data_IF_056650804161
#
_entry.id   IF_056650804161
#
_cell.length_a   1.000
_cell.length_b   1.000
_cell.length_c   1.000
_cell.angle_alpha   90.00
_cell.angle_beta   90.00
_cell.angle_gamma   90.00
#
_symmetry.space_group_name_H-M   'P 1'
#
loop_
_entity.id
_entity.type
_entity.pdbx_description
1 polymer ?
#
# COMPACT_ATOMS: atom_id res chain seq x y z
N UNK A 1 -8.90 -12.66 18.20
CA UNK A 1 -8.90 -12.15 16.90
C UNK A 1 -9.89 -13.36 16.46
N UNK A 2 -8.63 -14.29 15.81
CA UNK A 2 -9.32 -15.35 15.42
C UNK A 2 -9.33 -16.46 17.00
N UNK A 3 -10.73 -16.79 17.04
CA UNK A 3 -10.92 -18.23 18.07
C UNK A 3 -10.50 -19.25 17.93
N UNK A 4 -9.28 -19.41 17.98
CA UNK A 4 -8.84 -20.58 18.23
C UNK A 4 -8.42 -21.50 19.83
N UNK A 5 -8.83 -22.34 20.56
CA UNK A 5 -9.08 -22.88 21.26
C UNK A 5 -8.03 -23.10 21.92
N UNK A 6 -7.21 -22.99 22.88
CA UNK A 6 -5.75 -23.18 23.35
C UNK A 6 -6.17 -24.04 24.64
N UNK A 7 -4.96 -24.99 24.30
CA UNK A 7 -4.71 -25.47 25.54
C UNK A 7 -3.83 -25.22 26.65
N UNK A 8 -4.87 -25.38 27.81
CA UNK A 8 -4.35 -25.05 29.46
C UNK A 8 -2.96 -25.16 29.24
N UNK A 9 -1.97 -24.27 29.61
CA UNK A 9 -0.92 -24.26 30.03
C UNK A 9 0.66 -24.01 28.92
N UNK A 10 -0.02 -23.48 27.80
CA UNK A 10 0.65 -22.76 26.80
C UNK A 10 1.26 -21.85 26.70
N UNK A 11 2.67 -21.48 26.91
CA UNK A 11 3.25 -20.80 26.80
C UNK A 11 2.79 -19.18 25.73
N UNK A 12 2.69 -17.94 26.88
CA UNK A 12 2.58 -16.59 25.84
C UNK A 12 3.81 -16.80 24.46
N UNK A 13 3.60 -16.83 23.15
CA UNK A 13 4.50 -16.39 22.49
C UNK A 13 3.83 -15.13 21.76
N UNK A 14 4.72 -14.06 21.61
CA UNK A 14 4.24 -12.51 20.96
C UNK A 14 5.07 -12.16 19.44
N UNK A 15 4.34 -12.02 18.57
CA UNK A 15 5.08 -11.59 17.21
C UNK A 15 5.13 -10.21 17.73
N UNK A 16 6.38 -9.28 18.19
CA UNK A 16 6.02 -7.93 17.80
C UNK A 16 6.74 -7.26 16.77
N UNK A 17 6.13 -6.54 15.90
CA UNK A 17 6.10 -5.96 15.15
C UNK A 17 6.19 -4.19 15.38
N UNK A 18 6.28 -3.63 13.86
CA UNK A 18 7.02 -1.97 14.03
C UNK A 18 5.87 -1.49 13.01
N UNK A 19 4.78 -1.10 13.32
CA UNK A 19 3.87 -0.07 12.18
C UNK A 19 3.61 1.29 12.57
N UNK A 20 4.16 2.22 11.57
CA UNK A 20 4.44 3.36 11.89
C UNK A 20 5.14 3.91 13.33
N UNK A 21 5.95 3.45 13.31
CA UNK A 21 6.94 3.94 14.75
C UNK A 21 5.74 3.39 15.54
N UNK A 22 5.53 2.66 15.59
CA UNK A 22 4.49 2.04 17.17
C UNK A 22 4.60 0.74 17.07
N UNK A 23 5.10 -0.23 18.39
CA UNK A 23 4.99 -1.41 18.53
C UNK A 23 4.04 -2.21 18.75
N UNK A 24 3.58 -3.31 18.08
CA UNK A 24 2.19 -3.93 18.14
C UNK A 24 2.87 -5.41 18.50
N UNK A 25 1.93 -5.89 19.68
CA UNK A 25 2.67 -7.11 19.74
C UNK A 25 1.41 -8.19 19.55
N UNK A 26 1.25 -8.89 18.74
CA UNK A 26 0.59 -10.03 18.10
C UNK A 26 0.56 -11.77 18.79
N UNK A 27 -0.30 -12.10 19.87
CA UNK A 27 0.18 -13.48 20.60
C UNK A 27 -0.24 -13.92 19.42
N UNK A 28 0.39 -15.36 19.61
CA UNK A 28 0.35 -16.41 18.64
C UNK A 28 0.42 -17.74 19.69
N UNK A 29 0.09 -19.16 18.84
CA UNK A 29 -0.04 -19.93 19.61
C UNK A 29 1.28 -20.80 19.32
N UNK A 30 1.57 -20.58 18.27
CA UNK A 30 3.52 -21.04 17.64
C UNK A 30 4.20 -20.26 16.51
N UNK A 31 4.89 -20.66 16.48
CA UNK A 31 6.54 -20.08 15.53
C UNK A 31 7.07 -21.12 14.92
N UNK A 32 6.29 -21.35 13.66
CA UNK A 32 7.12 -22.47 12.75
C UNK A 32 8.74 -22.26 12.43
N UNK A 33 8.46 -21.25 11.78
CA UNK A 33 9.68 -20.70 10.89
C UNK A 33 9.78 -19.02 10.38
N UNK A 34 10.62 -19.18 10.06
CA UNK A 34 10.61 -17.88 8.53
C UNK A 34 10.68 -18.44 7.16
N UNK A 35 10.04 -18.07 6.12
CA UNK A 35 9.84 -18.85 5.16
C UNK A 35 10.10 -17.18 3.94
N UNK A 36 10.53 -18.23 2.78
CA UNK A 36 10.99 -16.78 1.76
C UNK A 36 9.94 -17.23 0.83
N UNK A 37 8.60 -16.13 0.49
CA UNK A 37 7.89 -16.59 -0.66
C UNK A 37 8.10 -16.05 -1.42
N UNK A 38 7.61 -15.88 -3.04
CA UNK A 38 8.19 -15.30 -3.85
C UNK A 38 6.67 -14.47 -3.96
N UNK A 39 6.61 -13.29 -4.62
CA UNK A 39 5.23 -12.98 -4.91
C UNK A 39 4.33 -13.63 -6.18
N UNK A 40 5.11 -14.41 -6.94
CA UNK A 40 4.53 -14.96 -7.82
C UNK A 40 4.14 -16.20 -7.53
N UNK A 41 3.85 -16.67 -6.19
CA UNK A 41 3.90 -17.97 -5.73
C UNK A 41 2.57 -17.38 -4.79
N UNK A 42 2.10 -16.57 -4.46
CA UNK A 42 0.75 -15.69 -3.79
C UNK A 42 -0.33 -15.77 -4.79
N UNK A 43 -1.29 -16.64 -4.36
CA UNK A 43 -2.39 -16.58 -5.01
C UNK A 43 -3.29 -15.74 -4.34
N UNK A 44 -4.15 -15.19 -4.81
CA UNK A 44 -5.42 -14.41 -4.32
C UNK A 44 -6.53 -15.03 -4.03
N UNK A 45 -6.69 -15.23 -2.55
CA UNK A 45 -8.12 -16.61 -1.93
C UNK A 45 -8.94 -15.86 -3.17
N UNK A 46 -9.68 -17.33 -3.20
CA UNK A 46 -11.24 -17.42 -3.83
C UNK A 46 -12.10 -16.73 -2.57
N UNK A 47 -13.05 -15.84 -2.73
CA UNK A 47 -14.13 -15.11 -2.11
C UNK A 47 -14.38 -15.88 -1.01
N UNK A 48 -14.79 -17.22 -0.63
CA UNK A 48 -15.39 -18.26 0.39
C UNK A 48 -14.13 -18.64 1.36
N UNK A 49 -13.01 -18.37 0.97
CA UNK A 49 -11.66 -18.87 2.13
C UNK A 49 -11.68 -17.31 2.38
N UNK A 50 -12.02 -16.25 2.10
CA UNK A 50 -11.21 -14.81 2.84
C UNK A 50 -12.72 -14.63 3.45
N UNK A 51 -13.59 -15.15 3.79
CA UNK A 51 -14.62 -14.66 4.34
C UNK A 51 -15.65 -13.23 3.91
N UNK A 52 -15.60 -13.45 2.23
CA UNK A 52 -16.23 -12.61 2.13
C UNK A 52 -15.30 -11.58 1.76
N UNK A 53 -15.73 -9.86 0.89
CA UNK A 53 -15.53 -9.05 0.80
C UNK A 53 -14.61 -8.35 2.67
N UNK A 54 -14.96 -8.56 3.74
CA UNK A 54 -14.71 -8.76 5.38
C UNK A 54 -13.40 -9.77 5.47
N UNK A 55 -12.53 -10.46 4.28
CA UNK A 55 -11.58 -11.04 4.99
C UNK A 55 -10.35 -10.34 5.13
N UNK A 56 -9.34 -11.07 6.39
CA UNK A 56 -8.14 -10.33 6.73
C UNK A 56 -7.25 -11.29 6.29
N UNK A 57 -7.66 -12.23 5.31
CA UNK A 57 -6.61 -12.67 3.83
C UNK A 57 -6.07 -12.10 3.03
N UNK A 58 -4.66 -11.36 2.46
CA UNK A 58 -4.35 -10.92 1.65
C UNK A 58 -3.99 -12.14 0.33
N UNK A 59 -3.49 -13.11 0.87
CA UNK A 59 -3.21 -14.14 -0.39
C UNK A 59 -3.15 -15.28 0.52
N UNK A 60 -2.74 -16.27 -0.43
CA UNK A 60 -2.45 -18.16 -0.20
C UNK A 60 -1.13 -18.34 -0.69
N UNK A 61 -0.29 -18.86 -0.05
CA UNK A 61 1.17 -19.43 -0.69
C UNK A 61 1.69 -21.10 -0.35
N UNK A 62 1.57 -21.75 -0.93
CA UNK A 62 2.16 -22.49 -0.54
C UNK A 62 4.11 -22.68 -0.16
N UNK A 63 3.96 -23.79 0.85
CA UNK A 63 4.95 -23.49 2.28
C UNK A 63 5.56 -24.89 2.05
N UNK A 64 6.62 -25.45 1.08
CA UNK A 64 6.05 -27.02 1.07
C UNK A 64 4.78 -28.15 0.87
N UNK A 65 4.20 -28.47 1.54
CA UNK A 65 3.25 -29.48 1.41
C UNK A 65 1.96 -28.69 1.87
N UNK A 66 2.49 -27.46 2.55
CA UNK A 66 0.81 -26.22 3.51
C UNK A 66 0.62 -25.89 2.79
N UNK A 67 -0.49 -25.27 2.87
CA UNK A 67 -0.65 -24.31 2.45
C UNK A 67 -0.84 -23.37 3.39
N UNK A 68 -0.27 -21.82 3.15
CA UNK A 68 0.00 -20.85 4.71
C UNK A 68 -1.03 -19.32 4.03
N UNK A 69 -1.81 -19.48 4.57
CA UNK A 69 -2.62 -17.95 4.50
C UNK A 69 -2.01 -16.77 5.05
N UNK A 70 -1.61 -15.60 4.07
CA UNK A 70 -1.10 -14.36 4.16
C UNK A 70 -2.51 -13.66 5.32
N UNK A 71 -2.03 -12.55 6.01
CA UNK A 71 -2.83 -12.08 6.52
C UNK A 71 -2.72 -10.85 6.09
N UNK A 72 -3.63 -9.98 6.20
CA UNK A 72 -3.65 -8.43 6.23
C UNK A 72 -3.56 -7.49 7.36
N UNK A 73 -2.20 -7.68 7.82
CA UNK A 73 -1.95 -6.80 9.37
C UNK A 73 -2.38 -5.30 9.43
N UNK A 74 -1.90 -4.70 8.13
CA UNK A 74 -2.36 -3.14 8.33
C UNK A 74 -3.83 -3.02 8.30
N UNK A 75 -4.94 -3.93 8.02
CA UNK A 75 -6.74 -3.90 7.98
C UNK A 75 -6.35 -4.77 9.72
N UNK A 76 -6.17 -5.58 10.14
CA UNK A 76 -6.22 -6.39 11.33
C UNK A 76 -5.73 -5.12 12.94
N UNK A 77 -4.29 -4.05 12.32
CA UNK A 77 -4.67 -3.22 13.02
C UNK A 77 -5.27 -1.88 13.05
N UNK A 78 -5.78 -1.47 11.91
CA UNK A 78 -6.67 -0.19 11.79
C UNK A 78 -8.09 -1.17 12.23
N UNK A 79 -8.49 -1.88 12.13
CA UNK A 79 -9.83 -2.51 13.31
C UNK A 79 -9.39 -2.74 14.72
N UNK A 80 -8.02 -2.76 15.14
CA UNK A 80 -7.63 -3.03 16.49
C UNK A 80 -7.87 -1.34 17.21
N UNK A 81 -6.65 -0.51 16.53
CA UNK A 81 -6.65 0.43 16.50
C UNK A 81 -6.44 1.83 16.00
N UNK A 82 -8.11 1.93 15.42
CA UNK A 82 -8.47 2.95 13.94
C UNK A 82 -7.71 4.30 14.35
N UNK A 83 -6.62 4.89 15.15
CA UNK A 83 -6.20 5.84 15.95
C UNK A 83 -4.49 5.98 14.98
N UNK A 84 -3.86 4.47 14.49
CA UNK A 84 -3.35 3.92 13.61
C UNK A 84 -2.78 4.08 12.09
N UNK A 85 -4.54 4.31 11.96
CA UNK A 85 -5.04 4.47 10.53
C UNK A 85 -4.69 5.77 9.81
N UNK A 86 -5.41 6.16 8.48
CA UNK A 86 -5.33 7.46 7.75
C UNK A 86 -6.52 7.92 8.71
N UNK A 87 -5.49 9.07 8.85
CA UNK A 87 -6.92 9.60 9.77
C UNK A 87 -7.48 11.42 8.59
N UNK A 88 -9.08 11.00 8.51
CA UNK A 88 -9.90 12.04 7.99
C UNK A 88 -9.55 13.37 8.24
N UNK A 89 -9.43 13.65 9.42
CA UNK A 89 -9.47 15.20 9.91
C UNK A 89 -8.21 15.95 9.68
N UNK A 90 -7.31 15.41 9.36
CA UNK A 90 -6.10 16.21 8.74
C UNK A 90 -6.39 16.59 7.48
N UNK A 91 -7.43 15.79 6.49
CA UNK A 91 -7.90 16.67 5.18
C UNK A 91 -8.76 17.68 5.77
N UNK A 92 -9.87 17.93 6.79
CA UNK A 92 -10.24 18.50 7.32
C UNK A 92 -9.85 19.65 7.95
N UNK A 93 -8.81 19.94 8.27
CA UNK A 93 -7.76 21.43 8.56
C UNK A 93 -7.24 21.42 7.86
N UNK A 94 -7.43 20.89 6.50
CA UNK A 94 -6.82 22.12 5.50
C UNK A 94 -7.58 22.99 4.55
N UNK A 95 -9.10 22.87 5.42
CA UNK A 95 -9.91 23.75 4.70
C UNK A 95 -10.15 23.48 3.42
N UNK A 96 -11.61 24.58 2.95
CA UNK A 96 -11.92 24.53 1.52
C UNK A 96 -10.74 24.47 0.19
N UNK A 97 -10.01 23.24 -0.42
CA UNK A 97 -9.39 23.52 -1.54
C UNK A 97 -10.39 23.52 -3.02
N UNK A 98 -9.34 23.99 -4.13
CA UNK A 98 -9.85 23.66 -5.56
C UNK A 98 -10.14 22.30 -6.02
N UNK A 99 -10.98 21.88 -6.72
CA UNK A 99 -10.90 20.99 -7.70
C UNK A 99 -9.42 20.74 -8.42
N UNK A 100 -9.05 19.65 -8.74
CA UNK A 100 -8.21 19.20 -9.49
C UNK A 100 -8.12 18.21 -10.57
N UNK A 101 -8.13 18.38 -11.64
CA UNK A 101 -8.16 16.93 -12.82
C UNK A 101 -7.48 16.76 -12.77
N UNK A 102 -6.01 16.69 -12.48
CA UNK A 102 -5.08 16.34 -12.59
C UNK A 102 -4.80 14.66 -12.59
N UNK A 103 -4.79 13.55 -13.33
CA UNK A 103 -4.92 12.59 -13.14
C UNK A 103 -3.97 11.59 -11.83
N UNK A 104 -4.59 10.79 -11.21
CA UNK A 104 -3.77 10.70 -10.23
C UNK A 104 -3.89 8.94 -10.15
N UNK A 105 -2.69 8.41 -10.26
CA UNK A 105 -2.76 6.76 -10.07
C UNK A 105 -1.75 6.07 -8.96
N UNK A 106 -2.79 5.00 -8.83
CA UNK A 106 -2.79 4.92 -6.97
C UNK A 106 -2.49 3.06 -6.78
N UNK A 107 -1.13 2.69 -6.75
CA UNK A 107 -1.59 0.85 -6.35
C UNK A 107 -1.12 0.91 -4.82
N UNK A 108 -2.16 -0.11 -4.74
CA UNK A 108 -2.83 -0.62 -2.99
C UNK A 108 -3.56 -1.48 -3.36
N UNK A 109 -2.69 -2.24 -2.79
CA UNK A 109 -3.70 -4.03 -2.19
C UNK A 109 -4.58 -4.14 -1.34
N UNK A 110 -4.82 -3.44 -0.14
CA UNK A 110 -5.69 -3.54 0.62
C UNK A 110 -6.84 -2.83 0.64
N UNK A 111 -7.79 -3.63 0.31
CA UNK A 111 -8.87 -2.85 0.09
C UNK A 111 -9.38 -1.79 0.71
N UNK A 112 -9.74 -1.87 2.14
CA UNK A 112 -9.56 -0.86 3.33
C UNK A 112 -9.12 0.34 3.19
N UNK A 113 -7.55 0.31 2.99
CA UNK A 113 -6.76 1.45 2.48
C UNK A 113 -6.82 2.10 1.40
N UNK A 114 -7.25 1.49 0.12
CA UNK A 114 -7.29 2.06 -1.40
C UNK A 114 -8.43 2.91 -1.13
N UNK A 115 -9.98 2.42 -0.30
CA UNK A 115 -11.11 3.16 -0.33
C UNK A 115 -10.58 4.15 0.46
N UNK A 116 -10.27 4.08 1.79
CA UNK A 116 -9.89 5.29 2.86
C UNK A 116 -8.35 6.33 1.97
N UNK A 117 -7.71 5.99 1.35
CA UNK A 117 -6.32 7.01 0.22
C UNK A 117 -7.44 7.63 -0.93
N UNK A 118 -8.80 6.97 -1.43
CA UNK A 118 -9.50 7.52 -2.35
C UNK A 118 -10.71 8.31 -1.62
N UNK A 119 -10.92 8.08 -0.61
CA UNK A 119 -12.27 9.12 0.44
C UNK A 119 -11.54 10.38 0.43
N UNK A 120 -9.93 10.51 1.26
CA UNK A 120 -9.39 11.37 1.54
C UNK A 120 -8.89 12.21 0.40
N UNK A 121 -8.01 11.73 -0.98
CA UNK A 121 -7.53 12.65 -1.65
C UNK A 121 -8.97 13.13 -2.64
N UNK A 122 -10.26 12.91 -2.63
CA UNK A 122 -11.48 13.08 -3.10
C UNK A 122 -12.01 14.48 -2.39
N UNK A 123 -11.71 14.09 -1.08
CA UNK A 123 -12.40 15.27 -0.28
C UNK A 123 -10.92 16.44 0.30
N UNK A 124 -9.94 15.83 -0.55
CA UNK A 124 -8.97 16.89 -0.67
C UNK A 124 -9.17 17.47 -2.25
N UNK A 125 -9.72 17.25 -3.02
CA UNK A 125 -10.35 18.63 -4.21
C UNK A 125 -9.53 17.52 -5.58
N UNK A 126 -8.78 16.40 -5.16
CA UNK A 126 -8.24 15.30 -6.31
C UNK A 126 -9.52 14.46 -6.75
N UNK A 127 -9.94 14.60 -7.99
CA UNK A 127 -11.20 14.31 -8.71
C UNK A 127 -10.60 12.86 -9.91
N UNK A 128 -9.32 13.26 -10.23
CA UNK A 128 -9.56 12.13 -11.41
C UNK A 128 -8.09 10.72 -10.78
N UNK A 129 -8.66 10.24 -10.15
CA UNK A 129 -8.33 9.17 -9.57
C UNK A 129 -8.51 7.59 -9.75
N UNK A 130 -7.45 7.32 -10.73
CA UNK A 130 -6.83 5.15 -10.47
C UNK A 130 -6.32 4.60 -9.58
N UNK A 131 -7.09 3.41 -9.34
CA UNK A 131 -6.63 2.76 -8.73
C UNK A 131 -6.51 1.70 -8.92
N UNK A 132 -5.16 1.28 -8.63
CA UNK A 132 -5.13 -0.02 -9.20
C UNK A 132 -4.39 -1.34 -7.84
N UNK A 133 -4.96 -2.63 -8.05
CA UNK A 133 -4.64 -3.64 -6.66
C UNK A 133 -3.36 -3.91 -5.97
N UNK A 134 -1.82 -3.75 -7.18
CA UNK A 134 -0.87 -3.70 -7.09
C UNK A 134 0.02 -3.17 -8.56
N UNK A 135 1.33 -3.40 -8.05
CA UNK A 135 2.05 -2.28 -8.99
C UNK A 135 2.19 -2.91 -10.45
N UNK A 136 2.01 -4.64 -10.54
CA UNK A 136 2.17 -4.76 -11.86
C UNK A 136 0.74 -4.42 -12.91
N UNK A 137 -0.35 -4.15 -12.31
CA UNK A 137 -1.62 -3.60 -13.25
C UNK A 137 -1.34 -2.19 -13.14
N UNK A 138 -0.87 -1.73 -12.52
CA UNK A 138 -0.45 -0.17 -12.75
C UNK A 138 0.52 -0.35 -13.84
N UNK A 139 1.69 -0.35 -13.74
CA UNK A 139 2.99 -0.48 -15.19
C UNK A 139 2.18 -1.42 -16.00
N UNK A 140 1.48 -2.40 -15.71
CA UNK A 140 0.78 -2.71 -17.35
C UNK A 140 -0.22 -1.59 -17.87
N UNK A 141 -1.09 -0.91 -17.30
CA UNK A 141 -1.77 0.56 -18.11
C UNK A 141 -0.89 1.14 -18.23
N UNK A 142 0.10 1.80 -17.50
CA UNK A 142 1.14 2.72 -18.03
C UNK A 142 1.92 2.08 -19.18
N UNK A 143 2.46 0.99 -19.41
CA UNK A 143 2.99 0.39 -20.64
C UNK A 143 1.93 0.30 -22.22
N UNK A 144 0.38 0.31 -21.92
CA UNK A 144 -0.36 0.15 -22.91
C UNK A 144 -1.01 1.74 -23.10
N UNK A 145 -0.53 2.78 -22.76
CA UNK A 145 -0.35 3.63 -23.22
C UNK A 145 -0.14 4.18 -24.71
N UNK A 146 -0.63 5.05 -25.20
CA UNK A 146 -0.11 5.15 -26.70
C UNK A 146 1.15 6.06 -26.69
N UNK A 147 2.18 5.75 -27.58
CA UNK A 147 3.35 6.65 -28.27
C UNK A 147 3.16 7.75 -27.79
N UNK A 148 2.35 8.38 -28.58
CA UNK A 148 2.23 9.65 -28.80
C UNK A 148 1.13 10.87 -28.09
N UNK A 149 0.93 9.76 -27.22
CA UNK A 149 0.22 10.64 -26.19
C UNK A 149 0.44 11.38 -25.34
N UNK A 150 -0.14 12.56 -24.87
CA UNK A 150 0.53 13.77 -24.01
C UNK A 150 0.01 13.16 -22.54
N UNK A 151 1.58 12.65 -22.04
CA UNK A 151 1.73 11.78 -21.06
C UNK A 151 0.73 12.39 -19.86
N UNK A 152 1.33 13.57 -19.54
CA UNK A 152 1.20 13.79 -17.97
C UNK A 152 -0.90 14.24 -17.75
N UNK A 153 -0.98 14.49 -19.16
CA UNK A 153 -3.27 14.37 -19.25
C UNK A 153 -3.47 13.16 -19.08
N UNK A 154 -2.70 11.92 -19.25
CA UNK A 154 -3.01 10.66 -18.87
C UNK A 154 -2.69 9.77 -17.43
N UNK A 155 -1.53 10.99 -16.79
CA UNK A 155 -0.83 10.41 -15.41
C UNK A 155 -0.24 11.37 -15.07
N UNK A 156 -0.67 12.37 -14.62
CA UNK A 156 0.32 13.27 -13.63
C UNK A 156 1.49 12.93 -11.94
N UNK A 157 0.72 11.99 -11.83
CA UNK A 157 1.74 11.40 -10.58
C UNK A 157 1.13 9.91 -10.37
N UNK A 158 2.18 9.38 -9.61
CA UNK A 158 1.87 7.47 -9.06
C UNK A 158 2.06 7.84 -7.66
N UNK A 159 0.93 7.35 -7.02
CA UNK A 159 1.49 6.73 -6.04
C UNK A 159 1.73 5.49 -5.55
N UNK A 160 2.61 5.16 -4.91
CA UNK A 160 2.65 3.36 -4.40
C UNK A 160 3.09 2.76 -3.33
N UNK A 161 2.26 2.16 -3.01
CA UNK A 161 3.01 0.97 -1.59
C UNK A 161 3.68 0.44 -1.72
N UNK A 162 4.22 -0.10 -0.78
CA UNK A 162 5.72 -0.96 -1.09
C UNK A 162 4.93 -2.46 -1.15
N UNK A 163 4.58 -3.30 -0.04
CA UNK A 163 4.08 -4.22 -0.29
C UNK A 163 2.24 -4.54 -0.97
N UNK A 164 3.17 -5.02 -1.90
CA UNK A 164 1.65 -5.29 -2.82
C UNK A 164 2.25 -7.08 -3.63
N UNK A 165 1.12 -8.03 -3.62
CA UNK A 165 1.11 -9.27 -4.29
C UNK A 165 1.91 -8.22 -6.22
N UNK A 166 2.77 -9.60 -6.95
CA UNK A 166 2.52 -9.62 -8.16
C UNK A 166 4.32 -8.37 -8.30
N UNK A 167 3.85 -7.25 -7.79
CA UNK A 167 4.76 -6.45 -8.25
C UNK A 167 4.50 -5.57 -6.88
N UNK A 168 6.09 -5.40 -6.25
CA UNK A 168 6.51 -4.63 -4.97
C UNK A 168 6.21 -3.04 -5.70
N UNK A 169 6.63 -1.87 -4.80
CA UNK A 169 6.29 -0.91 -5.28
C UNK A 169 7.57 -0.33 -5.13
N UNK A 170 8.76 -0.65 -4.93
CA UNK A 170 10.64 -0.65 -5.16
C UNK A 170 10.43 -0.97 -6.80
N UNK A 171 9.42 -2.10 -6.90
CA UNK A 171 10.12 -2.77 -8.70
C UNK A 171 9.50 -2.27 -9.11
N UNK A 172 8.18 -1.22 -9.20
CA UNK A 172 7.12 -0.64 -9.95
C UNK A 172 8.07 1.11 -10.07
N UNK A 173 8.23 1.47 -8.58
CA UNK A 173 9.29 2.32 -8.96
C UNK A 173 10.54 2.52 -10.00
N UNK A 174 11.42 1.28 -9.97
CA UNK A 174 12.24 1.60 -10.36
C UNK A 174 12.17 1.07 -12.12
N UNK A 175 11.29 0.52 -12.45
CA UNK A 175 10.65 0.56 -13.95
C UNK A 175 10.22 2.10 -14.39
N UNK A 176 9.47 2.39 -13.34
CA UNK A 176 8.97 3.89 -13.94
C UNK A 176 10.40 5.01 -14.25
N UNK A 177 11.05 4.83 -12.73
CA UNK A 177 12.40 5.64 -13.40
C UNK A 177 13.22 5.82 -14.43
N UNK A 178 13.81 3.62 -14.25
CA UNK A 178 14.15 3.32 -15.37
C UNK A 178 14.45 3.79 -17.08
N UNK A 179 12.34 4.08 -17.10
CA UNK A 179 11.92 4.55 -18.57
C UNK A 179 11.75 5.54 -18.73
N UNK A 180 12.59 5.85 -19.81
CA UNK A 180 12.97 7.25 -20.37
C UNK A 180 11.60 7.97 -20.61
N UNK A 181 10.12 7.11 -21.29
CA UNK A 181 8.86 7.55 -21.34
C UNK A 181 8.61 8.04 -19.75
N UNK A 182 8.88 7.13 -18.90
CA UNK A 182 7.82 7.09 -17.54
C UNK A 182 8.99 7.82 -16.38
N UNK A 183 9.81 8.14 -16.57
CA UNK A 183 11.07 8.96 -15.37
C UNK A 183 10.51 10.11 -14.95
N UNK A 184 9.78 11.18 -16.01
CA UNK A 184 9.27 12.32 -15.62
C UNK A 184 8.07 12.65 -14.62
N UNK A 185 7.60 11.22 -14.78
CA UNK A 185 6.06 11.15 -13.98
C UNK A 185 6.43 11.09 -12.33
N UNK A 186 6.60 12.24 -11.87
CA UNK A 186 6.20 12.40 -10.40
C UNK A 186 5.65 11.34 -9.53
N UNK A 187 6.37 10.25 -8.77
CA UNK A 187 6.29 9.30 -7.71
C UNK A 187 6.90 9.48 -6.75
N UNK A 188 5.92 8.78 -6.01
CA UNK A 188 5.54 9.03 -4.22
C UNK A 188 5.09 7.34 -3.88
N UNK A 189 5.94 6.85 -2.50
CA UNK A 189 5.93 5.72 -1.99
C UNK A 189 5.11 6.33 -1.07
N UNK A 190 4.10 5.80 -0.17
CA UNK A 190 3.21 5.62 0.73
C UNK A 190 2.97 4.60 1.10
N UNK A 191 3.66 4.32 2.53
CA UNK A 191 3.13 2.61 2.92
C UNK A 191 3.39 2.72 4.22
N UNK A 192 2.35 1.46 5.27
CA UNK A 192 2.69 1.84 6.54
C UNK A 192 4.32 1.08 6.76
N UNK A 193 5.10 0.55 6.30
CA UNK A 193 6.16 0.26 6.57
C UNK A 193 7.29 1.13 5.92
N UNK A 194 7.83 1.88 6.93
CA UNK A 194 8.93 2.78 6.34
C UNK A 194 10.13 2.73 7.14
N UNK A 195 11.07 1.74 7.06
CA UNK A 195 12.65 1.20 7.71
C UNK A 195 13.47 2.52 7.28
N UNK A 196 14.57 3.06 7.84
CA UNK A 196 15.57 4.18 6.86
C UNK A 196 15.87 3.05 6.03
N UNK A 197 16.25 1.59 6.01
CA UNK A 197 16.78 1.41 4.88
C UNK A 197 15.68 1.33 3.50
N UNK A 198 14.51 1.30 4.03
CA UNK A 198 13.41 1.57 2.58
C UNK A 198 13.58 2.57 2.19
N UNK A 199 13.95 3.87 2.74
CA UNK A 199 13.87 5.64 2.90
C UNK A 199 15.10 5.70 1.53
N UNK A 200 16.09 4.89 1.70
CA UNK A 200 17.35 4.60 1.89
C UNK A 200 17.10 4.24 -0.29
N UNK A 201 16.63 3.49 -0.09
CA UNK A 201 15.93 2.24 -1.31
C UNK A 201 15.18 2.98 -2.26
N UNK A 202 14.78 3.86 -1.87
CA UNK A 202 14.11 4.09 -2.72
C UNK A 202 14.19 5.67 -2.91
N UNK A 203 15.36 6.12 -2.20
CA UNK A 203 15.46 7.54 -3.23
C UNK A 203 16.67 7.26 -3.92
N UNK A 204 17.53 6.03 -3.96
CA UNK A 204 18.13 5.29 -4.82
C UNK A 204 17.84 4.78 -6.01
N UNK A 205 16.35 4.36 -6.07
CA UNK A 205 15.26 4.09 -7.28
C UNK A 205 14.88 4.97 -7.80
N UNK A 206 14.94 6.54 -6.99
CA UNK A 206 14.41 7.63 -7.99
C UNK A 206 13.17 7.90 -7.66
N UNK A 207 12.53 7.28 -6.65
CA UNK A 207 11.41 7.95 -5.82
C UNK A 207 11.28 9.41 -5.54
N UNK A 208 10.65 10.30 -5.50
CA UNK A 208 10.84 12.02 -5.41
C UNK A 208 10.35 12.09 -3.89
N UNK A 209 9.35 10.98 -3.19
CA UNK A 209 9.10 11.30 -1.82
C UNK A 209 8.71 10.04 -1.41
N UNK A 210 8.93 9.94 -0.21
CA UNK A 210 8.27 8.50 0.58
C UNK A 210 8.13 8.92 2.02
N UNK A 211 6.73 8.31 2.48
CA UNK A 211 6.44 8.72 3.01
C UNK A 211 5.15 7.46 3.93
N UNK A 212 4.79 7.81 5.25
CA UNK A 212 3.78 6.95 5.80
C UNK A 212 2.78 6.91 5.77
N UNK A 213 1.88 5.91 5.97
CA UNK A 213 0.41 6.21 5.54
C UNK A 213 -0.29 6.55 6.48
N UNK A 214 -0.37 6.93 7.56
CA UNK A 214 -1.10 8.02 9.05
C UNK A 214 -0.85 9.39 7.99
N UNK A 215 0.36 9.89 7.32
CA UNK A 215 1.02 10.93 6.87
C UNK A 215 0.01 11.36 5.50
N UNK A 216 -1.10 11.12 5.67
CA UNK A 216 -2.58 11.88 4.60
C UNK A 216 -1.82 13.16 3.97
N UNK A 217 -2.61 14.30 5.20
CA UNK A 217 -2.24 15.51 5.01
C UNK A 217 -1.25 16.08 4.23
N UNK A 218 0.22 15.25 4.88
CA UNK A 218 1.68 15.55 4.12
C UNK A 218 1.65 15.05 2.57
N UNK A 219 1.01 14.04 2.55
CA UNK A 219 1.09 13.48 1.47
C UNK A 219 0.07 14.59 0.72
N UNK A 220 -0.89 15.44 1.24
CA UNK A 220 -1.45 16.07 -0.56
C UNK A 220 -0.56 17.28 -0.81
N UNK A 221 -0.36 17.68 0.57
CA UNK A 221 0.73 19.19 0.60
C UNK A 221 1.73 18.64 -0.58
N UNK A 222 2.55 17.55 -0.21
CA UNK A 222 3.70 17.12 -1.30
C UNK A 222 3.01 16.99 -2.66
N UNK A 223 1.65 16.12 -2.96
CA UNK A 223 1.28 16.42 -4.35
C UNK A 223 1.10 17.75 -5.02
N UNK A 224 0.50 18.31 -4.00
CA UNK A 224 0.16 19.81 -4.50
C UNK A 224 1.22 20.75 -4.87
N UNK A 225 2.47 20.11 -4.16
CA UNK A 225 4.29 21.34 -4.96
C UNK A 225 4.33 20.01 -6.23
N UNK A 226 4.30 18.78 -5.99
CA UNK A 226 5.23 18.27 -7.30
C UNK A 226 4.08 18.35 -8.39
N UNK A 227 2.61 18.66 -8.40
CA UNK A 227 1.98 19.44 -9.59
C UNK A 227 1.57 20.49 -9.70
N UNK A 228 2.51 21.32 -8.79
CA UNK A 228 2.07 22.82 -9.21
C UNK A 228 3.64 23.59 -10.37
N UNK A 229 4.63 21.92 -10.63
CA UNK A 229 5.60 22.11 -11.61
C UNK A 229 5.33 22.19 -12.66
#
# INVERSE_FOLDING_TARGET
>A
YLGVNREKGAKDLFIITNFNKMYIAFRVHSVVGISRISWTDIHKPDKTVSGGSEGVATGIAQCGSDLVTILDFERIVAEIAPETSIQMEEIDQMGPRARSSEPVWIAEDSILLSKMIEECLRKAGYVNLRMFPNGQELWEALSALPKDCDLFKQVAIIITDIEMPQMDGHRLTKLVKDSPRFNPIPLIIFSSLISEEMRIKGRQLGANEQMSKPEIGHLVDVMDHLLAK
#
